data_IF_867834008619
#
_entry.id   IF_867834008619
#
_cell.length_a   1.000
_cell.length_b   1.000
_cell.length_c   1.000
_cell.angle_alpha   90.00
_cell.angle_beta   90.00
_cell.angle_gamma   90.00
#
_symmetry.space_group_name_H-M   'P 1'
#
loop_
_entity.id
_entity.type
_entity.pdbx_description
1 polymer ?
#
# COMPACT_ATOMS: atom_id res chain seq x y z
N UNK A 1 48.92 15.81 13.15
CA UNK A 1 47.85 14.91 14.10
C UNK A 1 47.14 15.86 14.90
N UNK A 2 46.08 16.62 14.39
CA UNK A 2 45.27 16.22 13.43
C UNK A 2 45.06 17.66 12.54
N UNK A 3 44.80 17.46 11.14
CA UNK A 3 44.49 18.04 10.22
C UNK A 3 42.78 17.82 10.54
N UNK A 4 42.25 19.00 10.72
CA UNK A 4 40.77 18.98 10.30
C UNK A 4 40.33 19.97 9.47
N UNK A 5 40.46 19.44 8.30
CA UNK A 5 39.53 20.47 6.90
C UNK A 5 38.26 20.50 7.22
N UNK A 6 38.02 21.55 7.39
CA UNK A 6 36.51 22.17 7.50
C UNK A 6 36.14 22.41 6.05
N UNK A 7 35.26 22.00 5.46
CA UNK A 7 34.86 22.54 3.79
C UNK A 7 34.59 23.48 3.72
N UNK A 8 34.18 24.34 2.91
CA UNK A 8 33.67 25.60 3.29
C UNK A 8 32.15 25.68 3.19
N UNK A 9 31.18 26.68 4.15
CA UNK A 9 30.11 26.92 4.00
C UNK A 9 29.37 27.32 2.51
N UNK A 10 29.66 26.92 1.64
CA UNK A 10 28.62 27.35 0.47
C UNK A 10 27.64 26.78 0.37
N UNK A 11 26.41 27.37 0.56
CA UNK A 11 25.08 27.49 -0.06
C UNK A 11 23.96 27.21 1.57
N UNK A 12 24.27 28.11 2.19
CA UNK A 12 23.23 28.56 3.36
C UNK A 12 22.76 29.66 2.44
N UNK A 13 21.72 29.63 1.68
CA UNK A 13 20.85 30.54 0.72
C UNK A 13 20.14 31.33 1.85
N UNK A 14 21.09 32.52 1.73
CA UNK A 14 20.73 33.92 2.74
C UNK A 14 19.47 34.57 2.01
N UNK A 15 18.30 34.13 2.38
CA UNK A 15 16.91 34.62 2.00
C UNK A 15 16.59 35.59 2.70
N UNK A 16 17.32 36.34 2.97
CA UNK A 16 16.78 37.55 3.51
C UNK A 16 17.93 38.75 2.64
N UNK A 17 18.95 38.51 2.20
CA UNK A 17 19.82 39.48 0.86
C UNK A 17 19.01 38.93 -0.69
N UNK A 18 18.18 37.46 -0.57
CA UNK A 18 17.26 37.16 -2.13
C UNK A 18 15.85 38.31 -1.72
N UNK A 19 15.28 38.34 -0.09
CA UNK A 19 14.31 38.90 -0.34
C UNK A 19 14.23 40.23 -0.45
N UNK A 20 15.61 41.13 -0.02
CA UNK A 20 15.58 42.19 -0.55
C UNK A 20 16.09 42.86 -1.50
N UNK A 21 16.86 41.77 -2.22
CA UNK A 21 17.49 42.07 -3.91
C UNK A 21 15.43 42.15 -4.83
N UNK A 22 14.93 41.53 -4.48
CA UNK A 22 13.39 41.04 -5.05
C UNK A 22 12.62 42.28 -4.55
N UNK A 23 12.38 43.15 -3.68
CA UNK A 23 11.66 43.93 -3.48
C UNK A 23 12.07 44.87 -3.51
N UNK A 24 13.50 45.36 -3.79
CA UNK A 24 14.09 46.45 -4.21
C UNK A 24 13.87 46.52 -5.85
N UNK A 25 14.08 45.06 -6.71
CA UNK A 25 13.67 45.20 -8.35
C UNK A 25 12.31 45.73 -8.08
N UNK A 26 11.22 45.08 -7.51
CA UNK A 26 10.46 45.46 -7.30
C UNK A 26 9.11 46.69 -7.63
N UNK A 27 10.39 47.38 -6.52
CA UNK A 27 9.58 49.24 -5.57
C UNK A 27 10.29 50.04 -6.70
N UNK A 28 11.39 49.62 -7.44
CA UNK A 28 12.05 50.72 -8.41
C UNK A 28 11.58 50.55 -9.70
N UNK A 29 10.55 49.55 -9.97
CA UNK A 29 9.13 50.02 -11.28
C UNK A 29 8.21 49.78 -10.52
N UNK A 30 7.43 49.96 -9.55
CA UNK A 30 6.40 49.88 -9.02
C UNK A 30 6.22 50.88 -8.03
N UNK A 31 5.32 52.26 -8.09
CA UNK A 31 5.07 52.48 -6.84
C UNK A 31 4.56 52.27 -5.79
N UNK A 32 5.01 51.95 -4.16
CA UNK A 32 4.45 50.87 -3.16
C UNK A 32 3.84 52.00 -2.10
N UNK A 33 3.39 52.15 -1.73
CA UNK A 33 2.91 53.01 -0.66
C UNK A 33 3.69 52.69 0.48
N UNK A 34 4.61 53.30 1.33
CA UNK A 34 5.36 53.13 2.86
C UNK A 34 5.06 51.38 3.51
N UNK A 35 3.36 51.96 3.77
CA UNK A 35 2.66 51.35 5.10
C UNK A 35 2.23 49.78 4.47
N UNK A 36 2.72 49.71 3.16
CA UNK A 36 2.40 48.47 2.40
C UNK A 36 4.11 46.84 2.88
N UNK A 37 5.01 48.08 2.35
CA UNK A 37 6.11 47.40 2.47
C UNK A 37 7.12 46.70 3.34
N UNK A 38 6.37 46.54 4.81
CA UNK A 38 6.38 46.14 5.86
C UNK A 38 5.72 44.20 5.12
N UNK A 39 4.21 44.56 4.85
CA UNK A 39 3.41 43.69 4.36
C UNK A 39 4.13 42.44 3.27
N UNK A 40 4.58 43.57 1.80
CA UNK A 40 5.45 42.87 1.12
C UNK A 40 6.75 41.81 1.49
N UNK A 41 7.65 42.78 2.98
CA UNK A 41 9.06 42.00 2.70
C UNK A 41 8.64 40.65 3.40
N UNK A 42 7.48 40.16 4.62
CA UNK A 42 7.00 39.34 5.28
C UNK A 42 6.75 38.63 4.07
N UNK A 43 5.73 38.94 3.19
CA UNK A 43 5.19 38.09 2.11
C UNK A 43 6.49 37.30 1.32
N UNK A 44 7.09 38.10 0.57
CA UNK A 44 8.23 37.51 -0.21
C UNK A 44 9.17 36.40 0.31
N UNK A 45 9.58 37.07 1.88
CA UNK A 45 10.38 36.34 2.63
C UNK A 45 9.46 34.93 3.20
N UNK A 46 8.29 34.90 3.28
CA UNK A 46 7.42 33.82 3.48
C UNK A 46 7.89 32.70 2.62
N UNK A 47 7.30 32.93 1.13
CA UNK A 47 7.61 32.41 0.30
C UNK A 47 8.49 31.23 -0.29
N UNK A 48 10.04 32.63 0.04
CA UNK A 48 11.00 31.92 -0.35
C UNK A 48 11.53 30.80 0.55
N UNK A 49 11.21 31.23 1.83
CA UNK A 49 10.98 30.38 3.32
C UNK A 49 10.81 28.84 2.97
N UNK A 50 9.34 29.19 2.06
CA UNK A 50 8.12 28.13 2.25
C UNK A 50 8.69 27.57 1.47
N UNK A 51 9.98 27.52 0.37
CA UNK A 51 10.16 26.88 -0.30
C UNK A 51 11.22 25.67 -0.58
N UNK A 52 11.60 26.16 0.55
CA UNK A 52 13.06 25.48 1.49
C UNK A 52 12.86 24.74 2.36
N UNK A 53 12.39 25.33 3.12
CA UNK A 53 11.31 24.72 4.21
C UNK A 53 10.29 23.83 3.62
N UNK A 54 10.30 22.37 3.66
CA UNK A 54 9.04 21.94 2.81
C UNK A 54 8.04 22.57 4.11
N UNK A 55 7.40 23.53 3.51
CA UNK A 55 6.06 24.29 4.21
C UNK A 55 5.42 23.18 4.70
N UNK A 56 5.71 23.09 6.00
CA UNK A 56 4.63 22.51 6.76
C UNK A 56 3.56 23.16 6.90
N UNK A 57 2.42 22.80 5.47
CA UNK A 57 1.33 22.61 5.03
C UNK A 57 1.14 21.49 6.41
N UNK A 58 0.28 21.79 7.38
CA UNK A 58 0.20 20.90 8.83
C UNK A 58 -0.03 19.82 8.40
N UNK A 59 1.11 19.01 8.37
CA UNK A 59 1.13 17.08 8.36
C UNK A 59 -0.23 17.08 9.05
N UNK A 60 -1.11 16.49 9.00
CA UNK A 60 -1.73 15.54 9.71
C UNK A 60 -0.34 14.85 9.79
N UNK A 61 0.23 15.00 11.40
CA UNK A 61 0.68 13.52 11.93
C UNK A 61 0.12 12.38 11.19
N UNK A 62 0.75 11.65 11.14
CA UNK A 62 0.26 10.12 10.42
C UNK A 62 -0.44 9.47 11.94
N UNK A 63 -1.37 10.22 12.89
CA UNK A 63 -1.84 9.86 13.73
C UNK A 63 -2.90 8.56 13.49
N UNK A 64 -2.00 7.30 13.58
CA UNK A 64 -2.61 6.45 13.33
C UNK A 64 -3.64 6.17 13.50
N UNK A 65 -4.35 5.77 12.19
CA UNK A 65 -5.86 6.26 11.72
C UNK A 65 -6.82 5.63 13.17
N UNK A 66 -7.67 6.74 13.85
CA UNK A 66 -8.28 6.54 14.69
C UNK A 66 -9.21 5.28 14.54
N UNK A 67 -9.30 4.55 15.90
CA UNK A 67 -10.33 3.12 15.68
C UNK A 67 -11.83 3.92 15.13
N UNK A 68 -12.02 5.06 15.07
CA UNK A 68 -13.17 5.57 14.76
C UNK A 68 -13.48 5.74 13.17
N UNK A 69 -12.34 6.19 12.78
CA UNK A 69 -11.79 6.10 11.61
C UNK A 69 -11.52 5.21 10.87
N UNK A 70 -10.95 3.49 11.50
CA UNK A 70 -10.89 2.62 10.73
C UNK A 70 -12.21 1.81 11.12
N UNK A 71 -13.11 2.12 11.58
CA UNK A 71 -14.71 1.57 11.54
C UNK A 71 -15.47 2.26 10.70
N UNK A 72 -15.27 3.94 10.49
CA UNK A 72 -15.64 4.48 9.25
C UNK A 72 -15.25 4.59 7.72
N UNK A 73 -13.93 4.08 7.68
CA UNK A 73 -14.19 3.55 6.18
C UNK A 73 -13.99 2.34 5.58
N UNK A 74 -14.96 1.35 6.65
CA UNK A 74 -15.47 0.09 6.11
C UNK A 74 -17.03 0.05 6.49
N UNK A 75 -17.19 0.23 4.81
CA UNK A 75 -19.26 0.21 4.82
C UNK A 75 -19.40 -0.81 3.93
N UNK A 76 -20.48 -1.23 4.12
CA UNK A 76 -20.81 -2.67 3.13
C UNK A 76 -20.45 -2.78 1.83
N UNK A 77 -20.84 -1.60 0.99
CA UNK A 77 -20.61 -1.84 -0.49
C UNK A 77 -19.04 -1.03 -0.82
N UNK A 78 -18.53 -0.45 0.29
CA UNK A 78 -17.29 0.23 -0.22
C UNK A 78 -16.31 0.53 0.81
N UNK A 79 -14.79 0.18 0.87
CA UNK A 79 -14.05 0.86 1.66
C UNK A 79 -12.93 2.08 1.16
N UNK A 80 -13.22 2.61 1.96
CA UNK A 80 -12.58 4.69 1.77
C UNK A 80 -10.89 3.99 1.94
N UNK A 81 -10.10 4.36 1.04
CA UNK A 81 -9.09 4.66 1.01
C UNK A 81 -8.43 5.39 2.20
N UNK A 82 -7.25 5.55 3.02
CA UNK A 82 -7.00 6.19 3.73
C UNK A 82 -5.64 7.06 2.77
N UNK A 83 -5.73 6.84 1.63
CA UNK A 83 -4.45 7.53 0.47
C UNK A 83 -5.09 8.74 -0.27
N UNK A 84 -6.39 8.08 -0.15
CA UNK A 84 -6.98 9.49 -1.49
C UNK A 84 -8.65 9.46 -0.86
N UNK A 85 -9.29 9.33 -0.14
CA UNK A 85 -10.45 9.34 0.53
C UNK A 85 -11.46 8.58 -0.01
N UNK A 86 -11.39 7.58 -1.16
CA UNK A 86 -11.90 7.41 -2.63
C UNK A 86 -12.95 5.99 -1.91
N UNK A 87 -13.80 6.10 -1.95
CA UNK A 87 -14.98 4.37 -2.37
C UNK A 87 -13.99 3.64 -3.14
N UNK A 88 -13.74 2.23 -2.37
CA UNK A 88 -13.44 1.35 -3.36
C UNK A 88 -13.61 -0.18 -3.19
N UNK A 89 -14.39 -0.75 -3.91
CA UNK A 89 -14.97 -2.35 -4.02
C UNK A 89 -13.81 -3.17 -3.30
N UNK A 90 -12.79 -2.67 -3.97
CA UNK A 90 -11.76 -3.44 -3.71
C UNK A 90 -10.59 -2.91 -3.50
N UNK A 91 -9.61 -3.24 -2.16
CA UNK A 91 -8.15 -1.85 -1.62
C UNK A 91 -7.36 -2.68 -2.42
N UNK A 92 -7.13 -3.66 -2.43
CA UNK A 92 -5.84 -4.59 -3.21
C UNK A 92 -5.43 -4.06 -4.67
N UNK A 93 -6.80 -3.69 -5.46
CA UNK A 93 -6.32 -3.25 -6.85
C UNK A 93 -5.94 -1.46 -6.68
N UNK A 94 -6.28 -0.68 -6.17
CA UNK A 94 -5.91 0.66 -5.62
C UNK A 94 -4.62 0.24 -4.69
N UNK A 95 -4.11 -0.17 -4.11
CA UNK A 95 -2.63 -0.43 -3.79
C UNK A 95 -1.73 -1.12 -4.64
N UNK A 96 -1.89 -1.95 -5.46
CA UNK A 96 -1.43 -2.05 -6.43
C UNK A 96 -0.72 -1.14 -7.83
N UNK A 97 -1.99 -0.26 -7.71
CA UNK A 97 -1.65 1.02 -8.72
C UNK A 97 -1.03 2.07 -8.36
N UNK A 98 -1.13 2.03 -6.64
CA UNK A 98 0.35 2.80 -6.10
C UNK A 98 1.86 1.97 -5.53
N UNK A 99 1.65 1.19 -5.80
CA UNK A 99 2.95 0.34 -5.86
C UNK A 99 3.26 -0.07 -4.04
N UNK A 100 2.33 -0.11 -4.18
CA UNK A 100 2.37 -0.28 -2.50
C UNK A 100 1.56 -1.70 -2.00
N UNK A 101 2.15 -2.54 -0.67
CA UNK A 101 1.00 -4.01 -0.80
C UNK A 101 0.54 -3.49 0.56
N UNK A 102 -0.40 -4.77 0.62
CA UNK A 102 -1.63 -4.80 1.76
C UNK A 102 -0.74 -4.41 3.47
N UNK A 103 0.35 -4.78 3.73
CA UNK A 103 0.85 -4.68 4.62
C UNK A 103 1.44 -3.82 4.81
N UNK A 104 2.19 -3.25 3.78
CA UNK A 104 2.54 -1.78 4.24
C UNK A 104 1.68 -0.34 4.22
N UNK A 105 0.69 -0.79 3.59
CA UNK A 105 -0.75 0.11 3.96
C UNK A 105 -1.04 0.01 5.34
N UNK A 106 -1.43 -1.08 5.50
CA UNK A 106 -1.42 -1.42 7.13
C UNK A 106 -0.57 -0.75 8.35
N UNK A 107 1.05 -0.79 8.27
CA UNK A 107 2.21 -0.44 9.14
C UNK A 107 2.03 1.07 8.59
N UNK A 108 1.51 1.62 7.52
CA UNK A 108 1.86 3.27 7.62
C UNK A 108 0.12 3.94 8.30
N UNK A 109 -0.62 3.43 7.96
CA UNK A 109 -1.89 3.77 8.53
C UNK A 109 -2.22 3.14 10.10
N UNK A 110 -1.37 2.26 10.34
CA UNK A 110 -1.77 1.47 11.61
C UNK A 110 -2.92 0.56 11.18
N UNK A 111 -3.13 0.38 10.51
CA UNK A 111 -4.56 -0.49 10.97
C UNK A 111 -4.76 -2.33 11.59
N UNK A 112 -5.56 -2.83 12.15
CA UNK A 112 -5.42 -3.85 12.40
C UNK A 112 -5.41 -5.03 11.50
N UNK A 113 -4.71 -5.98 11.72
CA UNK A 113 -4.47 -7.23 10.50
C UNK A 113 -5.67 -7.97 10.34
N UNK A 114 -7.10 -7.78 10.69
CA UNK A 114 -8.07 -7.86 10.41
C UNK A 114 -9.36 -7.50 9.33
N UNK A 115 -8.21 -6.08 8.75
CA UNK A 115 -9.24 -4.91 8.09
C UNK A 115 -9.17 -6.05 6.93
N UNK A 116 -10.45 -5.90 6.47
CA UNK A 116 -11.11 -5.89 4.82
C UNK A 116 -10.33 -5.86 3.87
N UNK A 117 -10.08 -6.44 2.82
CA UNK A 117 -9.46 -5.92 1.23
C UNK A 117 -10.51 -5.75 0.44
N UNK A 118 -11.63 -6.39 0.88
CA UNK A 118 -12.72 -5.94 -0.39
C UNK A 118 -13.72 -5.63 0.36
N UNK A 119 -14.85 -4.90 -0.37
CA UNK A 119 -16.44 -4.52 0.69
C UNK A 119 -16.93 -5.82 0.99
N UNK A 120 -18.12 -5.97 1.88
CA UNK A 120 -18.70 -6.94 2.49
C UNK A 120 -19.60 -7.54 1.17
N UNK A 121 -20.49 -6.56 0.67
CA UNK A 121 -21.30 -6.74 -0.54
C UNK A 121 -20.61 -7.37 -1.86
N UNK A 122 -19.60 -6.72 -1.92
CA UNK A 122 -18.81 -7.61 -3.38
C UNK A 122 -18.20 -8.85 -3.58
N UNK A 123 -18.05 -9.41 -2.20
CA UNK A 123 -17.69 -11.03 -1.67
C UNK A 123 -19.18 -11.61 -1.76
N UNK A 124 -20.09 -10.97 -1.01
CA UNK A 124 -21.18 -11.94 -1.42
C UNK A 124 -21.71 -12.26 -2.74
N UNK A 125 -21.85 -11.09 -3.51
CA UNK A 125 -22.24 -11.28 -5.02
C UNK A 125 -21.18 -11.93 -5.82
N UNK A 126 -19.91 -12.48 -5.45
CA UNK A 126 -18.78 -12.84 -6.38
C UNK A 126 -18.88 -14.26 -5.73
N UNK A 127 -19.52 -14.48 -4.20
CA UNK A 127 -19.69 -15.89 -4.01
C UNK A 127 -21.21 -16.36 -4.20
N UNK A 128 -22.17 -15.52 -4.15
CA UNK A 128 -23.21 -16.46 -5.01
C UNK A 128 -23.22 -16.53 -6.30
N UNK A 129 -22.44 -15.99 -7.31
CA UNK A 129 -22.02 -15.94 -9.01
C UNK A 129 -21.53 -17.42 -8.68
N UNK A 130 -20.63 -17.25 -8.15
CA UNK A 130 -19.61 -18.93 -8.00
C UNK A 130 -20.55 -19.96 -7.35
N UNK A 131 -21.72 -19.78 -6.46
CA UNK A 131 -22.42 -20.93 -5.83
C UNK A 131 -23.32 -21.23 -7.15
N UNK A 132 -23.85 -20.38 -8.03
CA UNK A 132 -24.69 -20.46 -9.04
C UNK A 132 -24.28 -21.33 -10.03
N UNK A 133 -22.87 -20.65 -10.27
CA UNK A 133 -21.28 -21.28 -11.28
C UNK A 133 -21.42 -23.02 -10.85
N UNK A 134 -21.58 -23.65 -9.93
CA UNK A 134 -21.47 -24.55 -9.37
C UNK A 134 -20.12 -25.02 -8.55
N UNK A 135 -19.66 -23.62 -8.51
CA UNK A 135 -18.36 -23.65 -7.80
C UNK A 135 -18.29 -23.80 -6.10
N UNK A 136 -17.69 -24.82 -5.74
CA UNK A 136 -17.77 -25.01 -3.80
C UNK A 136 -18.87 -25.81 -3.55
N UNK A 137 -19.42 -26.81 -4.45
CA UNK A 137 -20.76 -27.64 -4.11
C UNK A 137 -19.75 -29.37 -3.92
N UNK A 138 -18.83 -29.19 -4.10
CA UNK A 138 -17.98 -31.10 -3.80
C UNK A 138 -18.23 -31.56 -2.75
N UNK A 139 -18.68 -30.66 -1.56
CA UNK A 139 -18.74 -31.17 0.14
C UNK A 139 -20.32 -31.36 0.21
N UNK A 140 -21.27 -30.96 -0.38
CA UNK A 140 -22.86 -31.12 -0.24
C UNK A 140 -23.20 -32.22 -1.00
N UNK A 141 -22.06 -32.97 -2.14
CA UNK A 141 -22.87 -33.96 -2.96
C UNK A 141 -21.77 -35.72 -2.35
N UNK A 142 -20.99 -35.11 -1.64
CA UNK A 142 -20.69 -36.54 -0.95
C UNK A 142 -21.71 -36.40 0.61
N UNK A 143 -22.81 -37.57 0.14
CA UNK A 143 -23.89 -37.78 1.22
C UNK A 143 -22.89 -38.41 2.68
N UNK A 144 -24.19 -38.49 3.31
CA UNK A 144 -23.10 -39.32 4.58
C UNK A 144 -24.11 -40.83 4.11
N UNK A 145 -23.31 -41.67 3.44
CA UNK A 145 -23.73 -42.65 3.77
C UNK A 145 -22.46 -43.80 4.66
N UNK A 146 -23.32 -43.79 5.82
CA UNK A 146 -23.24 -44.80 6.71
C UNK A 146 -23.71 -44.52 7.87
N UNK A 147 -25.02 -44.23 8.11
CA UNK A 147 -25.44 -44.59 9.51
C UNK A 147 -26.79 -45.44 9.66
N UNK A 148 -26.37 -46.81 9.38
CA UNK A 148 -27.52 -47.58 10.27
C UNK A 148 -26.34 -49.09 9.88
N UNK A 149 -25.70 -49.35 10.32
CA UNK A 149 -25.27 -50.87 10.48
C UNK A 149 -24.24 -51.18 11.82
N UNK A 150 -25.42 -51.36 12.73
CA UNK A 150 -25.25 -52.20 14.23
C UNK A 150 -23.44 -52.48 15.00
N UNK A 151 -23.59 -52.61 15.73
CA UNK A 151 -22.05 -52.20 16.62
C UNK A 151 -21.98 -53.96 16.88
N UNK A 152 -20.73 -54.29 16.71
CA UNK A 152 -20.01 -55.30 17.01
C UNK A 152 -18.58 -54.91 17.20
N UNK A 153 -17.84 -54.73 18.12
CA UNK A 153 -17.23 -54.91 19.24
C UNK A 153 -15.41 -55.29 18.64
N UNK A 154 -14.41 -54.43 18.81
CA UNK A 154 -13.07 -54.17 19.90
C UNK A 154 -11.97 -54.62 18.88
N UNK A 155 -10.74 -53.42 18.89
CA UNK A 155 -9.64 -53.90 18.84
C UNK A 155 -8.93 -53.00 17.48
N UNK A 156 -8.00 -52.06 17.83
CA UNK A 156 -6.97 -51.21 17.44
C UNK A 156 -5.84 -52.14 18.68
N UNK A 157 -4.48 -52.25 18.25
CA UNK A 157 -3.84 -50.81 17.28
C UNK A 157 -2.88 -51.87 16.44
N UNK A 158 -2.23 -51.05 15.64
CA UNK A 158 -0.26 -50.76 15.73
C UNK A 158 0.07 -49.66 14.58
N UNK A 159 0.36 -48.64 15.32
CA UNK A 159 1.37 -48.05 14.59
C UNK A 159 2.91 -47.96 13.62
N UNK A 160 2.46 -47.72 12.05
CA UNK A 160 3.87 -48.07 11.62
C UNK A 160 4.53 -46.66 11.39
N UNK A 161 5.36 -46.61 12.26
CA UNK A 161 6.14 -46.01 12.61
C UNK A 161 6.87 -44.46 11.52
N UNK A 162 7.14 -43.62 12.27
CA UNK A 162 8.13 -42.50 11.36
C UNK A 162 9.47 -42.72 11.48
N UNK A 163 10.04 -42.84 10.32
CA UNK A 163 11.29 -42.90 9.77
C UNK A 163 11.91 -41.16 8.97
N UNK A 164 12.13 -40.32 9.92
CA UNK A 164 13.48 -39.58 9.10
C UNK A 164 14.14 -40.04 7.62
N UNK A 165 13.92 -38.89 6.82
CA UNK A 165 15.90 -38.12 7.15
C UNK A 165 16.28 -38.73 6.20
N UNK A 166 16.68 -37.59 4.71
CA UNK A 166 17.25 -36.98 4.52
C UNK A 166 17.60 -36.07 3.12
N UNK A 167 17.25 -35.25 2.30
CA UNK A 167 18.20 -35.00 0.89
C UNK A 167 19.43 -34.78 1.27
N UNK A 168 20.32 -34.80 0.28
CA UNK A 168 20.25 -33.83 -1.02
C UNK A 168 21.19 -34.43 -1.94
N UNK A 169 21.03 -33.99 -3.50
CA UNK A 169 21.70 -33.78 -4.34
C UNK A 169 22.01 -33.88 -5.45
N UNK A 170 22.22 -32.70 -6.34
CA UNK A 170 22.55 -32.55 -7.71
C UNK A 170 21.12 -32.56 -8.73
N UNK A 171 20.81 -31.44 -9.49
CA UNK A 171 20.71 -30.76 -10.85
C UNK A 171 21.66 -31.50 -11.76
N UNK A 172 21.66 -31.13 -13.27
CA UNK A 172 21.25 -30.60 -14.36
C UNK A 172 20.99 -31.32 -15.36
N UNK A 173 20.36 -31.52 -16.24
CA UNK A 173 20.22 -31.68 -17.84
C UNK A 173 19.01 -30.90 -18.24
N UNK A 174 18.98 -30.08 -18.91
CA UNK A 174 18.65 -29.41 -20.65
C UNK A 174 17.56 -29.91 -20.79
N UNK A 175 16.85 -29.54 -21.50
CA UNK A 175 15.51 -29.23 -22.51
C UNK A 175 15.70 -30.62 -23.74
N UNK A 176 14.74 -31.14 -24.18
CA UNK A 176 13.91 -30.07 -25.83
C UNK A 176 12.86 -29.87 -25.99
N UNK A 177 13.24 -28.63 -27.04
CA UNK A 177 11.56 -28.23 -27.57
C UNK A 177 11.13 -29.43 -28.48
N UNK A 178 9.43 -29.23 -28.70
CA UNK A 178 8.94 -29.64 -29.77
C UNK A 178 8.50 -28.40 -30.43
N UNK A 179 8.28 -28.62 -31.94
CA UNK A 179 7.87 -27.29 -32.53
C UNK A 179 6.77 -26.75 -33.03
N UNK A 180 6.89 -25.82 -33.29
CA UNK A 180 5.61 -25.40 -34.47
C UNK A 180 5.84 -25.59 -35.28
N UNK A 181 4.73 -26.28 -36.24
CA UNK A 181 4.89 -26.38 -37.69
C UNK A 181 4.75 -25.40 -38.60
N UNK A 182 5.81 -24.99 -39.52
CA UNK A 182 5.53 -23.82 -40.56
C UNK A 182 4.13 -24.25 -41.80
N UNK A 183 3.10 -23.25 -42.33
CA UNK A 183 2.91 -23.23 -43.73
C UNK A 183 2.76 -22.27 -43.84
N UNK A 184 4.05 -22.15 -44.99
CA UNK A 184 3.89 -21.12 -46.10
C UNK A 184 2.36 -21.28 -46.73
N UNK A 185 2.32 -20.88 -47.82
CA UNK A 185 2.70 -19.12 -48.72
C UNK A 185 1.35 -19.18 -49.47
N UNK A 186 1.10 -17.66 -49.77
CA UNK A 186 1.00 -16.90 -52.06
C UNK A 186 0.55 -15.98 -51.71
#
# INVERSE_FOLDING_TARGET
MDESTTIPAAEQTNFIELTSDIVAAYVSKNSVRPADLPALLAEVHAALSGLTGTSASAVPTVEKATPSQIRKSITPDALISFIDGKPYKTLKRHLTGNGMTFEEYRERFGLPRDYPTTAANYSAQRSALAKSAGLGQQRRNAAPKAAAADETVAEAPKARGRKRAAEPVAAPAEKPARGRKSKKAA
#
